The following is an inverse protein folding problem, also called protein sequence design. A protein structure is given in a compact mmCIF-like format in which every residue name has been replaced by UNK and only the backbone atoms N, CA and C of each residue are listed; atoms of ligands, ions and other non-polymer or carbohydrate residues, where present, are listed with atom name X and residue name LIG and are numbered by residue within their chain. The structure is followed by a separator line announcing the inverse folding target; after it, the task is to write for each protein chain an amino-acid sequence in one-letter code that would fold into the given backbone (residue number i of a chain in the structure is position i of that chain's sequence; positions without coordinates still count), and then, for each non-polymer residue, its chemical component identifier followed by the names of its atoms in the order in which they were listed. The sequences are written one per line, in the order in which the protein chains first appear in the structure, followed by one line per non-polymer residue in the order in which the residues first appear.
data_IF_036752785446
#
_entry.id   IF_036752785446
#
_cell.length_a   1.000
_cell.length_b   1.000
_cell.length_c   1.000
_cell.angle_alpha   90.00
_cell.angle_beta   90.00
_cell.angle_gamma   90.00
#
_symmetry.space_group_name_H-M   'P 1'
#
loop_
_entity.id
_entity.type
_entity.pdbx_description
1 polymer ?
#
# COMPACT_ATOMS: atom_id res chain seq x y z
N UNK A 1 -10.60 -13.92 32.70
CA UNK A 1 -11.29 -12.49 31.58
C UNK A 1 -10.56 -12.32 30.47
N UNK A 2 -9.55 -12.97 30.32
CA UNK A 2 -8.32 -12.62 29.34
C UNK A 2 -8.55 -12.80 27.43
N UNK A 3 -9.33 -14.08 27.31
CA UNK A 3 -9.57 -14.52 25.90
C UNK A 3 -10.05 -13.57 25.00
N UNK A 4 -11.25 -12.75 25.38
CA UNK A 4 -11.88 -11.85 24.49
C UNK A 4 -10.72 -10.70 23.79
N UNK A 5 -9.90 -9.84 24.75
CA UNK A 5 -9.14 -9.28 24.56
C UNK A 5 -7.58 -9.60 23.33
N UNK A 6 -7.24 -10.96 24.06
CA UNK A 6 -6.05 -11.63 23.04
C UNK A 6 -6.49 -11.34 21.44
N UNK A 7 -8.08 -12.31 21.46
CA UNK A 7 -8.56 -12.88 19.78
C UNK A 7 -8.75 -11.13 19.19
N UNK A 8 -9.58 -10.35 19.58
CA UNK A 8 -9.46 -8.67 19.32
C UNK A 8 -7.69 -8.46 18.51
N UNK A 9 -6.94 -8.67 19.42
CA UNK A 9 -5.58 -8.30 19.24
C UNK A 9 -4.83 -9.23 18.33
N UNK A 10 -5.46 -10.52 18.08
CA UNK A 10 -5.19 -11.36 16.93
C UNK A 10 -5.43 -10.68 15.81
N UNK A 11 -6.90 -10.15 15.45
CA UNK A 11 -7.52 -10.27 14.28
C UNK A 11 -6.76 -8.29 14.13
N UNK A 12 -6.41 -7.80 14.62
CA UNK A 12 -5.79 -6.40 14.56
C UNK A 12 -4.43 -7.04 14.14
N UNK A 13 -3.54 -7.70 14.01
CA UNK A 13 -2.30 -8.16 13.87
C UNK A 13 -2.48 -8.79 12.68
N UNK A 14 -3.76 -9.75 12.30
CA UNK A 14 -4.18 -9.99 10.79
C UNK A 14 -4.17 -9.24 9.96
N UNK A 15 -4.98 -7.82 9.87
CA UNK A 15 -5.10 -6.80 9.65
C UNK A 15 -3.54 -6.12 9.26
N UNK A 16 -3.21 -5.77 10.17
CA UNK A 16 -1.84 -5.58 9.90
C UNK A 16 -0.88 -6.12 9.19
N UNK A 17 -1.02 -7.35 9.00
CA UNK A 17 -0.50 -8.56 7.74
C UNK A 17 -0.57 -8.19 6.78
N UNK A 18 -1.88 -8.25 6.50
CA UNK A 18 -2.79 -7.94 5.41
C UNK A 18 -2.40 -6.59 4.39
N UNK A 19 -2.66 -5.84 5.00
CA UNK A 19 -2.17 -4.14 4.80
C UNK A 19 -0.60 -4.00 4.38
N UNK A 20 0.48 -4.59 5.04
CA UNK A 20 1.61 -4.97 4.68
C UNK A 20 1.70 -5.77 3.37
N UNK A 21 0.98 -6.93 3.12
CA UNK A 21 1.39 -7.37 2.20
C UNK A 21 0.44 -6.70 1.02
N UNK A 22 -1.06 -5.75 0.60
CA UNK A 22 -1.34 -5.22 -0.11
C UNK A 22 -0.57 -4.52 -0.48
N UNK A 23 -0.09 -3.18 0.47
CA UNK A 23 1.39 -2.58 -0.16
C UNK A 23 2.27 -3.19 -0.58
N UNK A 24 2.79 -4.55 -0.21
CA UNK A 24 4.12 -4.85 -1.13
C UNK A 24 3.62 -5.18 -2.51
N UNK A 25 2.23 -5.79 -2.59
CA UNK A 25 1.87 -5.84 -4.20
C UNK A 25 1.49 -4.88 -4.87
N UNK A 26 1.34 -4.05 -4.26
CA UNK A 26 1.09 -2.45 -4.96
C UNK A 26 2.04 -1.69 -5.43
N UNK A 27 2.76 -1.90 -4.37
CA UNK A 27 4.41 -1.41 -4.72
C UNK A 27 5.20 -2.59 -6.50
N UNK A 28 4.94 -3.58 -6.00
CA UNK A 28 5.34 -4.74 -7.07
C UNK A 28 4.69 -4.47 -8.44
N UNK A 29 3.45 -4.15 -8.06
CA UNK A 29 2.65 -4.06 -9.61
C UNK A 29 2.79 -2.34 -10.19
N UNK A 30 3.16 -1.36 -9.36
CA UNK A 30 3.65 -0.13 -9.76
C UNK A 30 5.16 -0.54 -10.65
N UNK A 31 5.93 -1.27 -10.11
CA UNK A 31 7.45 -1.88 -10.41
C UNK A 31 7.18 -2.27 -12.09
N UNK A 32 6.44 -3.21 -12.01
CA UNK A 32 6.11 -3.91 -13.17
C UNK A 32 5.60 -2.91 -14.11
N UNK A 33 4.99 -1.81 -13.68
CA UNK A 33 4.44 -0.51 -14.70
C UNK A 33 5.45 0.43 -15.15
N UNK A 34 6.23 0.22 -14.46
CA UNK A 34 7.27 1.17 -14.96
C UNK A 34 7.92 0.96 -16.15
N UNK A 35 7.84 -0.15 -16.86
CA UNK A 35 8.57 -0.28 -18.15
C UNK A 35 7.89 0.70 -19.09
N UNK A 36 6.11 0.45 -19.24
CA UNK A 36 5.22 0.68 -19.73
C UNK A 36 4.96 2.37 -20.01
N UNK A 37 5.98 2.81 -18.89
CA UNK A 37 5.94 4.05 -18.78
C UNK A 37 7.51 4.61 -19.90
N UNK A 38 8.06 4.06 -20.28
CA UNK A 38 9.67 3.96 -20.77
C UNK A 38 9.13 3.74 -22.05
N UNK A 39 8.56 2.76 -22.35
CA UNK A 39 7.65 2.20 -24.45
C UNK A 39 7.18 3.51 -24.48
N UNK A 40 7.16 4.79 -24.17
CA UNK A 40 5.89 5.42 -24.66
C UNK A 40 5.50 5.39 -25.94
N UNK A 41 6.33 5.28 -27.45
CA UNK A 41 6.21 5.27 -28.53
C UNK A 41 5.43 4.26 -28.87
N UNK A 42 5.25 2.87 -28.47
CA UNK A 42 4.86 2.08 -28.23
C UNK A 42 3.61 1.93 -28.18
N UNK A 43 3.28 2.01 -26.58
CA UNK A 43 1.98 2.34 -25.63
C UNK A 43 1.12 3.70 -26.46
N UNK A 44 2.14 4.56 -26.88
CA UNK A 44 1.56 5.50 -27.18
C UNK A 44 0.38 5.87 -28.59
N UNK A 45 1.55 4.74 -29.56
CA UNK A 45 0.46 4.86 -30.57
C UNK A 45 -0.75 3.45 -30.74
N UNK A 46 -0.49 2.58 -29.72
CA UNK A 46 -1.74 1.75 -29.45
C UNK A 46 -2.81 2.47 -29.26
N UNK A 47 -3.03 3.42 -27.66
CA UNK A 47 -3.69 4.38 -27.39
C UNK A 47 -4.32 5.35 -28.09
N UNK A 48 -3.48 6.18 -29.00
CA UNK A 48 -3.69 7.02 -29.74
C UNK A 48 -4.72 6.49 -31.04
N UNK A 49 -4.92 5.07 -31.61
CA UNK A 49 -5.22 4.60 -32.87
C UNK A 49 -6.83 4.44 -31.51
N UNK A 50 -6.88 4.93 -30.86
CA UNK A 50 -8.62 4.31 -29.60
C UNK A 50 -9.09 5.80 -29.64
N UNK A 51 -8.23 6.71 -28.88
CA UNK A 51 -8.64 8.20 -28.27
C UNK A 51 -7.42 9.01 -28.76
N UNK A 52 -7.40 9.39 -29.77
CA UNK A 52 -6.28 10.84 -30.23
C UNK A 52 -6.40 11.90 -29.20
N UNK A 53 -4.65 11.75 -28.84
CA UNK A 53 -4.29 12.80 -27.88
C UNK A 53 -3.11 13.13 -28.13
N UNK A 54 -2.90 14.35 -27.85
CA UNK A 54 -1.59 14.74 -27.94
C UNK A 54 -0.46 14.10 -27.00
N UNK A 55 0.96 13.64 -27.37
CA UNK A 55 1.55 13.17 -26.72
C UNK A 55 2.14 13.59 -25.05
N UNK A 56 2.41 15.10 -25.58
CA UNK A 56 2.99 15.46 -24.18
C UNK A 56 1.68 15.86 -22.92
N UNK A 57 0.65 15.51 -23.12
CA UNK A 57 -0.54 15.25 -22.57
C UNK A 57 -0.89 13.50 -22.33
N UNK A 58 -0.69 12.76 -22.93
CA UNK A 58 -0.53 11.24 -22.72
C UNK A 58 0.60 11.10 -22.02
N UNK A 59 1.59 11.60 -22.09
CA UNK A 59 3.31 11.35 -21.26
C UNK A 59 2.46 11.81 -19.68
N UNK A 60 2.25 13.15 -19.67
CA UNK A 60 1.68 13.69 -18.49
C UNK A 60 0.66 13.02 -17.61
N UNK A 61 -0.67 12.85 -18.54
CA UNK A 61 -1.26 11.60 -17.57
C UNK A 61 -0.93 10.53 -17.17
N UNK A 62 0.36 10.07 -17.79
CA UNK A 62 0.26 8.06 -17.53
C UNK A 62 1.33 7.92 -16.07
N UNK A 63 2.21 9.53 -16.09
CA UNK A 63 3.08 9.99 -15.15
C UNK A 63 2.24 10.30 -13.81
N UNK A 64 1.37 10.99 -14.29
CA UNK A 64 0.30 11.53 -12.73
C UNK A 64 -0.30 10.26 -12.37
N UNK A 65 -1.02 9.34 -13.32
CA UNK A 65 -1.95 8.25 -12.71
C UNK A 65 -0.83 7.45 -11.79
N UNK A 66 0.33 7.16 -12.35
CA UNK A 66 1.40 6.42 -11.60
C UNK A 66 1.41 6.88 -10.16
N UNK A 67 1.78 8.67 -10.21
CA UNK A 67 2.24 9.17 -9.07
C UNK A 67 0.87 8.90 -8.03
N UNK A 68 -0.54 9.10 -8.83
CA UNK A 68 -1.59 9.19 -7.73
C UNK A 68 -1.55 7.38 -7.48
N UNK A 69 -1.43 6.50 -7.74
CA UNK A 69 -1.50 5.04 -7.23
C UNK A 69 0.00 5.09 -6.18
N UNK A 70 0.93 5.55 -6.57
CA UNK A 70 1.47 5.61 -5.31
C UNK A 70 1.27 6.17 -4.24
N UNK A 71 0.82 7.53 -4.50
CA UNK A 71 0.31 7.99 -3.29
C UNK A 71 -0.80 7.01 -2.35
N UNK A 72 -1.87 6.56 -3.62
CA UNK A 72 -2.75 5.76 -2.69
C UNK A 72 -2.47 4.80 -2.03
N UNK A 73 -1.40 4.15 -2.44
CA UNK A 73 -0.76 2.42 -1.41
C UNK A 73 0.06 3.35 -0.19
N UNK A 74 0.65 4.13 -0.35
CA UNK A 74 1.23 5.21 0.97
C UNK A 74 -0.10 5.03 1.48
N UNK A 75 -0.96 6.15 1.38
CA UNK A 75 -1.74 6.63 2.38
C UNK A 75 -2.64 5.72 2.91
N UNK A 76 -3.34 4.66 2.05
CA UNK A 76 -4.14 3.90 2.56
C UNK A 76 -4.09 2.58 3.01
N UNK A 77 -2.49 2.18 2.67
CA UNK A 77 -1.86 0.75 2.87
C UNK A 77 -0.83 0.65 3.98
N UNK A 78 0.12 1.63 3.10
CA UNK A 78 1.59 1.16 4.15
C UNK A 78 1.54 2.32 5.23
N UNK A 79 0.89 3.40 5.15
CA UNK A 79 0.93 4.16 6.80
C UNK A 79 0.14 3.98 7.62
N UNK A 80 -1.37 3.39 7.22
CA UNK A 80 -2.36 2.63 8.08
C UNK A 80 -1.23 1.24 8.82
N UNK A 81 -1.15 0.52 8.01
CA UNK A 81 -0.17 -0.92 8.63
C UNK A 81 0.98 -0.46 9.54
N UNK A 82 1.70 0.42 9.10
CA UNK A 82 2.45 1.15 10.28
C UNK A 82 2.51 1.93 11.60
N UNK A 83 1.49 2.20 11.54
CA UNK A 83 0.29 3.07 12.68
C UNK A 83 -0.25 2.48 13.67
N UNK A 84 -0.87 1.00 12.64
CA UNK A 84 -1.43 -0.17 13.99
C UNK A 84 -0.83 -0.85 14.39
N UNK A 85 0.42 -1.11 13.57
CA UNK A 85 1.36 -2.08 13.60
C UNK A 85 2.39 -1.44 15.36
N UNK A 86 2.56 -0.08 15.15
CA UNK A 86 3.41 0.65 16.53
C UNK A 86 2.44 0.83 17.39
N UNK A 87 0.78 0.79 16.83
CA UNK A 87 -0.05 0.66 18.50
C UNK A 87 -0.11 -0.73 19.14
N UNK A 88 0.20 -1.45 18.27
CA UNK A 88 -0.36 -3.11 19.02
C UNK A 88 0.79 -3.49 19.40
N UNK A 89 2.12 -3.25 18.84
CA UNK A 89 3.34 -3.59 19.29
C UNK A 89 3.71 -3.26 20.73
N UNK A 90 3.28 -1.16 20.92
CA UNK A 90 3.24 -0.57 22.30
C UNK A 90 2.07 -1.57 23.50
N UNK A 91 0.93 -1.74 23.37
CA UNK A 91 0.51 -2.34 23.61
C UNK A 91 0.64 -3.78 24.19
N UNK A 92 1.03 -4.63 23.42
CA UNK A 92 1.31 -5.63 24.14
C UNK A 92 3.00 -5.49 24.80
N UNK A 93 3.48 -4.68 24.27
CA UNK A 93 4.74 -4.77 25.76
C UNK A 93 4.02 -3.96 26.80
N UNK A 94 3.03 -3.13 27.01
CA UNK A 94 2.47 -2.51 28.49
C UNK A 94 2.01 -4.00 29.17
N UNK A 95 0.98 -4.77 28.64
CA UNK A 95 1.04 -6.42 28.70
C UNK A 95 1.64 -7.29 29.54
N UNK A 96 2.80 -7.21 28.80
CA UNK A 96 3.93 -8.24 29.24
C UNK A 96 4.55 -7.74 30.46
N UNK A 97 4.84 -5.81 30.36
CA UNK A 97 5.77 -5.50 31.43
C UNK A 97 4.28 -5.75 33.01
N UNK A 98 3.38 -5.60 33.07
CA UNK A 98 2.06 -5.88 33.86
C UNK A 98 2.12 -7.51 34.41
N UNK A 99 2.29 -8.16 33.02
CA UNK A 99 2.41 -9.63 33.89
C UNK A 99 3.41 -10.00 34.43
N UNK A 100 4.80 -9.58 34.35
CA UNK A 100 6.20 -10.12 35.13
C UNK A 100 6.31 -9.04 36.09
N UNK A 101 5.55 -8.08 36.85
CA UNK A 101 5.41 -7.29 38.13
C UNK A 101 4.13 -8.01 39.12
N UNK A 102 3.90 -9.27 39.01
CA UNK A 102 2.95 -10.22 39.68
C UNK A 102 3.58 -11.85 39.54
#
# INVERSE_FOLDING_TARGET
MNNVNDEKLDTFWLIVKALYRASGIGFALLLGFLPFLFITDQTYAYHNSIVPMERLTYNALMFRIFAEMKILIIVFLLLPAVGLHWALAKQRRATQRNKNQI
#
